data_IF_619664238572
#
_entry.id   IF_619664238572
#
_cell.length_a   1.000
_cell.length_b   1.000
_cell.length_c   1.000
_cell.angle_alpha   90.00
_cell.angle_beta   90.00
_cell.angle_gamma   90.00
#
_symmetry.space_group_name_H-M   'P 1'
#
loop_
_entity.id
_entity.type
_entity.pdbx_description
1 polymer ?
#
# COMPACT_ATOMS: atom_id res chain seq x y z
N UNK A 1 -13.41 -7.50 1.61
CA UNK A 1 -12.35 -7.43 2.92
C UNK A 1 -11.34 -6.68 2.11
N UNK A 2 -10.86 -5.64 2.85
CA UNK A 2 -9.82 -4.99 2.47
C UNK A 2 -8.41 -5.10 2.87
N UNK A 3 -7.45 -5.09 1.90
CA UNK A 3 -6.49 -5.96 2.44
C UNK A 3 -5.20 -5.07 1.55
N UNK A 4 -4.19 -4.57 1.61
CA UNK A 4 -2.79 -3.48 1.71
C UNK A 4 -1.90 -4.47 1.51
N UNK A 5 -1.48 -4.08 0.31
CA UNK A 5 0.07 -4.93 0.03
C UNK A 5 0.54 -3.67 -0.66
N UNK A 6 2.10 -4.17 -0.10
CA UNK A 6 3.57 -3.22 -0.26
C UNK A 6 4.34 -3.86 -1.73
N UNK A 7 4.19 -2.97 -2.76
CA UNK A 7 4.34 -3.56 -3.87
C UNK A 7 5.45 -2.81 -4.75
N UNK A 8 6.60 -3.30 -5.62
CA UNK A 8 7.82 -3.05 -5.52
C UNK A 8 7.30 -2.03 -7.62
N UNK A 9 5.91 -2.35 -7.67
CA UNK A 9 5.61 -1.46 -8.82
C UNK A 9 4.27 -1.03 -8.44
N UNK A 10 3.82 -0.48 -10.04
CA UNK A 10 2.32 -0.01 -10.05
C UNK A 10 1.38 -0.88 -10.70
N UNK A 11 1.49 -2.26 -10.56
CA UNK A 11 0.65 -3.05 -11.01
C UNK A 11 0.17 -4.64 -10.46
N UNK A 12 -0.20 -5.10 -10.49
CA UNK A 12 -0.87 -6.34 -9.60
C UNK A 12 -0.30 -7.38 -9.69
N UNK A 13 0.35 -7.60 -10.84
CA UNK A 13 1.45 -8.66 -11.48
C UNK A 13 2.74 -7.85 -10.68
N UNK A 14 3.48 -6.93 -10.63
CA UNK A 14 4.79 -7.03 -10.16
C UNK A 14 4.88 -7.92 -8.34
N UNK A 15 5.97 -7.62 -8.01
CA UNK A 15 6.62 -8.38 -6.84
C UNK A 15 6.14 -7.89 -5.94
N UNK A 16 5.68 -8.18 -4.59
CA UNK A 16 5.49 -7.66 -3.24
C UNK A 16 7.08 -7.36 -2.61
N UNK A 17 6.55 -6.27 -2.22
CA UNK A 17 8.15 -5.37 -1.72
C UNK A 17 8.25 -5.66 -0.34
N UNK A 18 9.47 -6.38 -0.19
CA UNK A 18 9.85 -6.91 1.48
C UNK A 18 9.67 -5.66 2.59
N UNK A 19 10.03 -4.35 2.01
CA UNK A 19 9.88 -3.64 3.04
C UNK A 19 8.88 -3.02 3.29
N UNK A 20 7.32 -3.23 3.84
CA UNK A 20 6.37 -2.18 3.67
C UNK A 20 6.47 -1.17 4.52
N UNK A 21 7.38 -0.65 5.44
CA UNK A 21 7.17 0.94 5.25
C UNK A 21 8.11 2.11 4.06
N UNK A 22 8.91 1.33 3.71
CA UNK A 22 9.71 1.78 2.12
C UNK A 22 9.31 1.72 1.06
N UNK A 23 7.96 0.49 0.88
CA UNK A 23 7.64 -0.04 0.03
C UNK A 23 7.33 1.71 -1.10
N UNK A 24 7.71 1.49 -2.34
CA UNK A 24 7.17 2.81 -3.26
C UNK A 24 5.91 3.32 -3.81
N UNK A 25 5.30 1.80 -3.78
CA UNK A 25 3.92 1.57 -4.04
C UNK A 25 3.14 0.63 -2.66
N UNK A 26 2.10 1.08 -2.83
CA UNK A 26 0.61 -0.23 -2.34
C UNK A 26 -0.31 -0.14 -3.12
N UNK A 27 -1.12 -1.49 -3.50
CA UNK A 27 -1.76 -1.82 -3.96
C UNK A 27 -3.05 -2.18 -2.57
N UNK A 28 -4.19 -1.49 -2.66
CA UNK A 28 -5.27 -1.63 -1.85
C UNK A 28 -6.22 -2.24 -2.69
N UNK A 29 -6.75 -3.33 -1.84
CA UNK A 29 -7.51 -4.40 -2.68
C UNK A 29 -8.70 -4.61 -2.28
N UNK A 30 -9.50 -4.54 -2.38
CA UNK A 30 -11.37 -4.52 -2.21
C UNK A 30 -11.62 -6.50 -2.66
N UNK A 31 -11.25 -7.40 -1.87
CA UNK A 31 -11.57 -8.44 -2.14
C UNK A 31 -12.93 -8.96 -2.21
N UNK A 32 -13.95 -8.09 -1.83
CA UNK A 32 -15.33 -8.46 -2.06
C UNK A 32 -16.05 -8.14 -3.84
N UNK A 33 -15.55 -6.96 -4.16
CA UNK A 33 -15.55 -6.23 -4.67
C UNK A 33 -14.65 -6.74 -6.83
N UNK A 34 -13.39 -7.50 -5.92
CA UNK A 34 -12.47 -7.75 -6.87
C UNK A 34 -11.90 -6.44 -7.59
N UNK A 35 -11.91 -5.32 -7.08
CA UNK A 35 -10.94 -4.07 -7.21
C UNK A 35 -10.10 -3.97 -6.46
N UNK A 36 -9.17 -3.12 -7.09
CA UNK A 36 -7.75 -2.81 -6.82
C UNK A 36 -7.86 -1.01 -7.09
N UNK A 37 -6.73 -0.12 -6.00
CA UNK A 37 -6.26 0.66 -6.08
C UNK A 37 -4.67 0.79 -6.20
N UNK A 38 -4.20 1.58 -6.74
CA UNK A 38 -2.63 1.60 -6.29
C UNK A 38 -2.22 2.99 -5.98
N UNK A 39 -1.53 3.19 -4.57
CA UNK A 39 -1.31 4.27 -4.41
C UNK A 39 0.47 4.67 -4.21
N UNK A 40 1.40 5.94 -4.58
CA UNK A 40 2.84 6.09 -4.54
C UNK A 40 2.65 6.20 -3.02
N UNK A 41 3.76 5.72 -2.15
CA UNK A 41 4.34 6.29 -0.44
C UNK A 41 4.84 7.66 -0.76
N UNK A 42 4.09 8.61 -0.39
CA UNK A 42 4.41 9.95 -0.07
C UNK A 42 4.88 10.08 1.00
N UNK A 43 4.81 9.43 2.12
CA UNK A 43 5.64 8.99 3.33
C UNK A 43 7.63 8.75 3.40
N UNK A 44 7.47 7.96 2.46
CA UNK A 44 8.86 7.40 2.18
C UNK A 44 10.37 8.28 3.30
N UNK A 45 9.79 9.92 2.88
CA UNK A 45 11.06 11.01 3.70
C UNK A 45 10.52 11.12 5.37
N UNK A 46 9.23 10.52 5.69
CA UNK A 46 8.74 10.94 7.02
C UNK A 46 9.59 10.14 8.14
N UNK A 47 9.57 10.68 9.54
CA UNK A 47 10.08 10.35 10.49
C UNK A 47 9.88 8.59 10.76
N UNK A 48 8.31 8.36 10.63
CA UNK A 48 7.95 7.05 10.94
C UNK A 48 6.61 6.57 9.61
N UNK A 49 7.50 6.31 8.55
CA UNK A 49 6.32 6.18 7.25
C UNK A 49 5.36 4.74 7.63
N UNK A 50 5.72 4.12 8.30
CA UNK A 50 4.74 2.88 8.07
C UNK A 50 4.13 3.17 9.25
N UNK A 51 3.72 4.06 9.96
CA UNK A 51 2.70 4.79 10.71
C UNK A 51 1.49 5.16 10.09
N UNK A 52 2.47 6.10 9.37
CA UNK A 52 1.33 7.09 8.59
C UNK A 52 0.56 6.43 7.01
N UNK A 53 1.88 5.30 6.78
CA UNK A 53 0.97 4.49 5.56
C UNK A 53 -0.01 3.85 6.53
N UNK A 54 -0.29 2.83 7.78
CA UNK A 54 -1.08 2.14 8.55
C UNK A 54 -2.75 3.42 8.61
N UNK A 55 -2.16 4.40 9.08
CA UNK A 55 -3.40 5.71 9.28
C UNK A 55 -4.19 5.59 8.08
N UNK A 56 -3.40 6.00 6.55
CA UNK A 56 -4.00 6.18 5.34
C UNK A 56 -4.97 5.12 5.61
N UNK A 57 -4.34 3.64 5.61
CA UNK A 57 -4.95 2.08 5.15
C UNK A 57 -6.25 2.10 6.14
N UNK A 58 -6.20 2.76 7.32
CA UNK A 58 -7.53 3.25 8.45
C UNK A 58 -8.85 3.97 7.74
N UNK A 59 -8.35 5.16 7.08
CA UNK A 59 -9.43 5.91 6.89
C UNK A 59 -9.51 5.33 5.31
N UNK A 60 -8.86 4.60 3.98
CA UNK A 60 -9.37 4.15 3.54
C UNK A 60 -10.45 2.88 3.32
N UNK A 61 -10.65 2.31 5.26
CA UNK A 61 -11.43 1.14 5.24
C UNK A 61 -13.25 1.87 5.03
#
# INVERSE_FOLDING_TARGET
MKILVPSSGEDITNKIDEHFSKAKYFIFMDSEKDVWEVFENEFLHDKHPGDEIAKKAIDLK
#
